data_IF_995292086785
#
_entry.id   IF_995292086785
#
_cell.length_a   1.000
_cell.length_b   1.000
_cell.length_c   1.000
_cell.angle_alpha   90.00
_cell.angle_beta   90.00
_cell.angle_gamma   90.00
#
_symmetry.space_group_name_H-M   'P 1'
#
loop_
_entity.id
_entity.type
_entity.pdbx_description
1 polymer ?
#
# COMPACT_ATOMS: atom_id res chain seq x y z
N UNK A 1 20.62 2.62 7.92
CA UNK A 1 20.24 2.96 6.57
C UNK A 1 20.97 4.22 6.23
N UNK A 2 21.59 4.47 5.14
CA UNK A 2 22.22 5.48 4.77
C UNK A 2 21.75 6.63 4.13
N UNK A 3 21.98 7.46 4.48
CA UNK A 3 21.75 9.03 3.93
C UNK A 3 21.44 8.87 2.10
N UNK A 4 22.41 7.77 1.43
CA UNK A 4 22.30 8.34 0.35
C UNK A 4 20.95 7.36 -0.26
N UNK A 5 20.19 6.64 0.53
CA UNK A 5 19.14 5.69 -0.44
C UNK A 5 17.94 6.92 0.03
N UNK A 6 18.12 7.73 1.04
CA UNK A 6 16.47 8.48 1.36
C UNK A 6 17.33 9.55 0.55
N UNK A 7 18.29 10.21 -0.45
CA UNK A 7 18.18 11.37 -1.31
C UNK A 7 18.21 10.39 -2.73
N UNK A 8 18.47 9.49 -2.60
CA UNK A 8 18.38 8.61 -3.99
C UNK A 8 16.53 8.55 -4.26
N UNK A 9 16.23 7.67 -3.07
CA UNK A 9 14.72 7.81 -3.32
C UNK A 9 13.91 8.78 -3.27
N UNK A 10 14.29 10.26 -3.11
CA UNK A 10 13.48 11.50 -3.00
C UNK A 10 14.39 12.00 -4.86
N UNK A 11 15.16 11.69 -5.41
CA UNK A 11 15.41 11.79 -6.69
C UNK A 11 14.65 11.29 -7.85
N UNK A 12 14.35 9.67 -7.33
CA UNK A 12 13.98 8.97 -8.12
C UNK A 12 12.01 9.47 -8.12
N UNK A 13 11.56 9.69 -6.89
CA UNK A 13 9.97 10.43 -6.57
C UNK A 13 10.22 11.96 -7.48
N UNK A 14 10.78 12.45 -7.55
CA UNK A 14 11.11 14.07 -7.93
C UNK A 14 10.45 13.70 -9.93
N UNK A 15 12.04 12.70 -10.21
CA UNK A 15 12.01 12.30 -12.01
C UNK A 15 10.48 11.56 -12.18
N UNK A 16 9.97 11.37 -11.01
CA UNK A 16 8.56 10.18 -11.32
C UNK A 16 7.19 11.43 -11.53
N UNK A 17 7.60 12.45 -10.60
CA UNK A 17 6.32 13.82 -10.97
C UNK A 17 6.66 14.56 -11.77
N UNK A 18 8.03 14.84 -12.52
CA UNK A 18 8.30 15.40 -13.40
C UNK A 18 7.65 15.01 -14.77
N UNK A 19 8.10 13.23 -14.76
CA UNK A 19 7.78 12.84 -15.83
C UNK A 19 6.05 12.98 -16.04
N UNK A 20 5.28 12.44 -15.11
CA UNK A 20 3.96 12.47 -15.03
C UNK A 20 3.30 13.80 -15.28
N UNK A 21 3.65 15.07 -14.92
CA UNK A 21 3.32 16.19 -15.05
C UNK A 21 3.63 16.48 -16.52
N UNK A 22 4.87 16.13 -17.20
CA UNK A 22 5.02 17.51 -18.11
C UNK A 22 5.46 16.57 -19.90
N UNK A 23 5.64 15.01 -19.19
CA UNK A 23 6.13 14.31 -20.24
C UNK A 23 5.16 13.23 -20.37
N UNK A 24 3.87 12.84 -20.10
CA UNK A 24 3.23 11.97 -19.96
C UNK A 24 2.00 12.68 -21.31
N UNK A 25 1.57 11.99 -22.36
CA UNK A 25 0.52 12.46 -23.17
C UNK A 25 -1.41 12.81 -22.08
N UNK A 26 -1.77 13.57 -22.95
CA UNK A 26 -3.30 13.15 -22.16
C UNK A 26 -4.04 12.50 -23.35
N UNK A 27 -4.69 11.75 -22.60
CA UNK A 27 -6.04 10.86 -22.58
C UNK A 27 -7.23 11.92 -23.02
N UNK A 28 -7.83 11.83 -24.50
CA UNK A 28 -9.16 12.70 -24.77
C UNK A 28 -10.56 12.28 -24.11
N UNK A 29 -10.51 11.58 -23.23
CA UNK A 29 -11.76 11.06 -22.38
C UNK A 29 -11.42 11.19 -20.55
N UNK A 30 -9.83 11.67 -20.16
CA UNK A 30 -9.58 11.34 -18.80
C UNK A 30 -8.87 12.94 -18.92
N UNK A 31 -8.51 13.65 -19.49
CA UNK A 31 -7.62 14.77 -19.65
C UNK A 31 -6.20 14.50 -18.13
N UNK A 32 -6.49 15.75 -17.29
CA UNK A 32 -5.86 15.38 -16.05
C UNK A 32 -5.96 14.80 -15.02
N UNK A 33 -7.14 13.94 -15.03
CA UNK A 33 -7.83 12.96 -14.26
C UNK A 33 -6.55 11.79 -14.46
N UNK A 34 -5.88 11.10 -15.78
CA UNK A 34 -5.66 10.32 -16.31
C UNK A 34 -4.29 10.65 -15.44
N UNK A 35 -4.04 11.72 -15.07
CA UNK A 35 -2.57 11.88 -14.13
C UNK A 35 -2.48 11.32 -12.69
N UNK A 36 -3.52 11.27 -12.25
CA UNK A 36 -3.47 10.61 -10.81
C UNK A 36 -3.52 8.97 -10.87
N UNK A 37 -3.39 8.73 -12.49
CA UNK A 37 -3.76 6.69 -12.09
C UNK A 37 -1.99 6.91 -11.72
N UNK A 38 -1.33 7.13 -12.09
CA UNK A 38 0.01 7.11 -12.13
C UNK A 38 0.48 7.24 -10.89
N UNK A 39 -0.47 8.09 -9.87
CA UNK A 39 -0.26 7.83 -8.23
C UNK A 39 -1.20 6.63 -7.63
N UNK A 40 -1.96 6.77 -8.05
CA UNK A 40 -2.90 6.00 -7.32
C UNK A 40 -3.02 4.29 -6.94
N UNK A 41 -2.65 4.06 -8.36
CA UNK A 41 -2.27 2.42 -8.85
C UNK A 41 -0.90 2.09 -8.16
N UNK A 42 -0.38 3.12 -8.46
CA UNK A 42 1.59 2.47 -7.76
C UNK A 42 1.07 2.43 -6.13
N UNK A 43 0.31 3.55 -5.59
CA UNK A 43 0.31 3.64 -4.28
C UNK A 43 -0.66 2.14 -3.45
N UNK A 44 -1.75 1.98 -4.60
CA UNK A 44 -2.39 0.63 -4.52
C UNK A 44 -1.55 -1.01 -4.42
N UNK A 45 -0.51 -0.52 -4.60
CA UNK A 45 0.63 -1.59 -5.08
C UNK A 45 1.51 -1.60 -4.01
N UNK A 46 2.05 -0.39 -3.37
CA UNK A 46 2.55 -0.78 -2.74
C UNK A 46 2.55 -0.94 -1.08
N UNK A 47 1.10 -0.40 -1.09
CA UNK A 47 0.01 -0.80 -0.10
C UNK A 47 0.15 -2.41 0.43
N UNK A 48 -0.10 -3.12 -0.86
CA UNK A 48 -0.41 -4.52 -1.08
C UNK A 48 0.70 -5.21 -0.76
N UNK A 49 1.77 -5.02 -1.54
CA UNK A 49 3.46 -5.05 -0.99
C UNK A 49 3.88 -5.25 0.03
N UNK A 50 3.36 -3.88 0.86
CA UNK A 50 3.87 -3.75 2.38
C UNK A 50 2.97 -5.25 2.92
N UNK A 51 1.44 -5.09 3.56
CA UNK A 51 0.65 -5.90 3.67
C UNK A 51 0.86 -7.47 3.24
N UNK A 52 1.71 -7.50 2.21
CA UNK A 52 2.34 -8.97 2.03
C UNK A 52 3.36 -9.38 2.58
N UNK A 53 4.23 -8.18 2.93
CA UNK A 53 5.24 -8.19 4.02
C UNK A 53 5.00 -8.83 5.81
N UNK A 54 3.74 -7.80 5.86
CA UNK A 54 3.01 -8.41 6.96
C UNK A 54 2.82 -9.95 7.44
N UNK A 55 1.82 -10.11 6.02
CA UNK A 55 1.62 -11.61 6.53
C UNK A 55 2.90 -12.55 6.57
N UNK A 56 4.27 -12.27 5.70
CA UNK A 56 4.91 -13.30 6.15
C UNK A 56 5.96 -13.08 6.94
N UNK A 57 6.09 -11.90 7.65
CA UNK A 57 6.69 -11.96 8.99
C UNK A 57 5.72 -11.95 10.42
N UNK A 58 4.22 -12.40 10.04
CA UNK A 58 3.28 -12.37 10.91
C UNK A 58 3.42 -14.11 11.32
N UNK A 59 4.04 -15.14 9.83
CA UNK A 59 3.89 -16.20 9.22
C UNK A 59 5.47 -16.88 10.46
N UNK A 60 6.68 -15.72 10.00
CA UNK A 60 8.03 -16.09 10.36
C UNK A 60 8.18 -15.95 12.11
N UNK A 61 7.43 -14.72 12.40
CA UNK A 61 6.73 -15.06 14.30
C UNK A 61 6.26 -16.03 14.97
N UNK A 62 5.19 -16.53 14.14
CA UNK A 62 4.29 -17.80 14.65
C UNK A 62 5.18 -19.34 14.70
N UNK A 63 6.37 -19.36 13.29
CA UNK A 63 7.11 -20.40 13.50
C UNK A 63 8.46 -19.95 14.33
N UNK A 64 9.38 -18.83 14.64
CA UNK A 64 10.28 -18.81 15.15
C UNK A 64 9.52 -18.06 16.76
N UNK A 65 8.65 -17.52 17.09
CA UNK A 65 8.80 -16.41 18.27
C UNK A 65 9.79 -15.48 18.11
N UNK A 66 10.58 -15.20 17.25
CA UNK A 66 11.64 -13.96 17.14
C UNK A 66 10.80 -12.77 17.02
N UNK A 67 10.66 -12.08 18.05
CA UNK A 67 10.21 -10.32 17.99
C UNK A 67 10.90 -9.73 17.11
N UNK A 68 11.88 -10.09 16.15
CA UNK A 68 12.73 -9.20 15.09
C UNK A 68 11.94 -9.45 13.28
N UNK A 69 10.41 -10.40 13.49
CA UNK A 69 9.51 -10.83 12.54
C UNK A 69 8.46 -9.49 13.27
N UNK A 70 8.31 -10.15 14.31
CA UNK A 70 6.95 -8.80 15.04
C UNK A 70 7.17 -7.58 14.49
N UNK A 71 8.75 -6.83 14.83
CA UNK A 71 9.46 -5.59 13.82
C UNK A 71 9.00 -5.52 12.74
N UNK A 72 9.45 -6.58 11.93
CA UNK A 72 9.24 -6.03 10.45
C UNK A 72 7.53 -5.89 10.15
N UNK A 73 6.78 -6.87 10.60
CA UNK A 73 5.36 -6.70 10.81
C UNK A 73 4.80 -5.76 11.00
N UNK A 74 5.04 -4.95 12.07
CA UNK A 74 4.82 -3.87 12.65
C UNK A 74 5.12 -2.47 11.59
N UNK A 75 6.62 -2.62 11.01
CA UNK A 75 6.63 -1.53 10.38
C UNK A 75 5.82 -1.35 8.98
N UNK A 76 5.90 -2.55 8.29
CA UNK A 76 5.26 -3.04 7.23
C UNK A 76 3.84 -2.98 7.14
N UNK A 77 3.06 -2.66 8.36
CA UNK A 77 1.55 -3.05 8.41
C UNK A 77 1.66 -1.25 8.56
N UNK A 78 2.01 -0.31 9.30
CA UNK A 78 1.95 0.96 9.11
C UNK A 78 2.54 1.66 7.86
N UNK A 79 3.37 1.36 6.98
CA UNK A 79 3.77 1.47 5.71
C UNK A 79 2.48 1.36 5.00
N UNK A 80 2.07 0.55 4.78
CA UNK A 80 0.68 -0.41 4.19
C UNK A 80 -0.20 0.27 4.64
N UNK A 81 -0.52 0.66 5.66
CA UNK A 81 -1.78 1.92 5.74
C UNK A 81 -1.50 2.97 5.56
N UNK A 82 -0.43 3.41 5.45
CA UNK A 82 -0.43 4.81 5.12
C UNK A 82 -0.77 5.10 3.40
N UNK A 83 -0.10 4.26 2.84
CA UNK A 83 -0.37 3.84 1.34
C UNK A 83 -1.81 3.19 1.11
N UNK A 84 -2.20 2.70 1.97
CA UNK A 84 -4.20 2.52 2.03
C UNK A 84 -4.82 3.51 1.68
N UNK A 85 -4.14 4.38 2.74
CA UNK A 85 -5.14 5.84 3.35
C UNK A 85 -4.85 6.32 2.34
N UNK A 86 -3.99 6.59 1.57
CA UNK A 86 -3.55 7.44 0.12
C UNK A 86 -4.72 6.80 -0.84
N UNK A 87 -4.55 5.57 -1.12
CA UNK A 87 -5.57 5.26 -2.26
C UNK A 87 -6.93 5.48 -1.96
N UNK A 88 -7.28 5.55 -0.78
CA UNK A 88 -8.48 5.92 -0.13
C UNK A 88 -9.07 7.19 -0.77
N UNK A 89 -7.98 8.21 0.04
CA UNK A 89 -7.87 9.64 -0.59
C UNK A 89 -7.75 10.35 -2.38
N UNK A 90 -7.45 9.60 -3.23
CA UNK A 90 -6.67 9.64 -4.76
C UNK A 90 -8.14 9.14 -5.24
N UNK A 91 -8.35 7.62 -4.51
CA UNK A 91 -9.36 7.58 -5.28
C UNK A 91 -10.68 8.21 -5.79
N UNK A 92 -11.18 9.06 -4.42
CA UNK A 92 -12.47 9.92 -5.08
C UNK A 92 -12.35 10.95 -5.44
N UNK A 93 -10.70 11.53 -5.73
CA UNK A 93 -10.24 12.36 -6.85
C UNK A 93 -10.39 11.88 -7.77
N UNK A 94 -9.97 11.06 -7.98
CA UNK A 94 -9.65 10.32 -9.45
C UNK A 94 -11.17 9.79 -10.15
N UNK A 95 -12.00 9.19 -9.25
CA UNK A 95 -13.32 8.94 -9.63
C UNK A 95 -14.51 10.24 -9.90
N UNK A 96 -14.04 11.53 -9.31
CA UNK A 96 -15.32 12.77 -9.35
C UNK A 96 -15.30 12.74 -10.86
N UNK A 97 -14.12 13.18 -11.67
CA UNK A 97 -14.40 13.72 -13.20
C UNK A 97 -14.15 12.19 -13.91
N UNK A 98 -13.99 11.03 -13.76
CA UNK A 98 -14.10 9.89 -14.46
C UNK A 98 -15.94 8.82 -14.30
N UNK A 99 -16.06 9.30 -13.06
CA UNK A 99 -17.75 8.21 -12.65
C UNK A 99 -18.58 9.68 -12.56
N UNK A 100 -18.18 10.93 -12.48
CA UNK A 100 -19.73 11.67 -12.23
C UNK A 100 -19.21 11.97 -10.60
N UNK A 101 -18.99 11.08 -9.44
CA UNK A 101 -19.10 10.65 -8.20
C UNK A 101 -18.11 10.62 -7.91
N UNK A 102 -17.64 11.27 -6.19
CA UNK A 102 -16.36 10.62 -5.47
C UNK A 102 -16.11 8.87 -5.02
N UNK A 103 -17.56 8.42 -4.91
CA UNK A 103 -17.70 7.00 -4.39
C UNK A 103 -18.78 6.05 -5.20
N UNK A 104 -18.81 5.27 -5.31
CA UNK A 104 -19.79 4.37 -5.49
C UNK A 104 -19.68 3.16 -4.57
N UNK A 105 -20.59 2.24 -3.97
CA UNK A 105 -20.64 1.41 -2.82
C UNK A 105 -20.12 -0.01 -3.65
N UNK A 106 -19.15 -0.22 -4.61
CA UNK A 106 -18.87 -1.30 -5.15
C UNK A 106 -17.55 -2.12 -4.27
N UNK A 107 -17.82 -3.78 -4.88
CA UNK A 107 -17.05 -4.20 -3.62
C UNK A 107 -15.87 -3.97 -3.92
N UNK A 108 -15.26 -3.45 -4.66
CA UNK A 108 -14.03 -2.95 -4.49
C UNK A 108 -13.71 -2.42 -3.62
N UNK A 109 -14.25 -1.22 -3.62
CA UNK A 109 -14.27 0.37 -2.56
C UNK A 109 -14.44 -0.35 -1.45
N UNK A 110 -15.57 -1.15 -1.16
CA UNK A 110 -15.67 -1.67 0.01
C UNK A 110 -14.94 -2.38 0.95
N UNK A 111 -14.26 -3.60 0.48
CA UNK A 111 -12.77 -4.26 0.59
C UNK A 111 -11.61 -3.41 0.86
N UNK A 112 -11.11 -2.56 0.25
CA UNK A 112 -10.33 -1.64 0.49
C UNK A 112 -10.44 -0.82 1.97
N UNK A 113 -11.63 -0.43 2.12
CA UNK A 113 -12.37 0.36 3.53
C UNK A 113 -11.89 -0.36 4.41
N UNK A 114 -12.62 -2.13 4.35
CA UNK A 114 -12.76 -2.92 5.11
C UNK A 114 -10.87 -2.91 5.60
N UNK A 115 -10.42 -3.53 4.54
CA UNK A 115 -8.90 -3.30 5.07
C UNK A 115 -8.36 -2.61 5.44
N UNK A 116 -8.71 -1.46 5.21
CA UNK A 116 -8.24 0.11 6.03
C UNK A 116 -8.40 -0.29 7.21
N UNK A 117 -9.89 -0.18 7.61
CA UNK A 117 -10.26 -0.65 9.23
C UNK A 117 -10.07 -1.38 10.08
N UNK A 118 -9.55 -3.00 8.93
CA UNK A 118 -8.94 -3.77 9.73
C UNK A 118 -7.47 -3.41 10.33
N UNK A 119 -6.73 -2.75 9.92
CA UNK A 119 -5.17 -2.45 9.46
C UNK A 119 -5.22 -0.88 11.22
N UNK A 120 -6.05 -0.48 11.22
CA UNK A 120 -6.38 0.55 12.25
C UNK A 120 -6.83 -0.05 13.16
N UNK A 121 -7.87 -1.10 13.75
CA UNK A 121 -7.95 -2.07 14.52
C UNK A 121 -6.86 -2.76 15.03
N UNK A 122 -5.53 -3.01 14.10
CA UNK A 122 -4.38 -3.73 14.64
C UNK A 122 -3.39 -2.92 15.03
N UNK A 123 -3.75 -1.55 15.02
CA UNK A 123 -2.74 -0.47 16.04
C UNK A 123 -3.42 -0.34 17.35
N UNK A 124 -4.60 -0.31 17.04
CA UNK A 124 -5.29 -0.20 18.50
C UNK A 124 -5.23 -1.47 19.51
N UNK A 125 -4.78 -2.79 18.98
CA UNK A 125 -4.70 -3.67 20.06
C UNK A 125 -3.29 -3.58 20.49
N UNK A 126 -2.62 -3.19 19.01
CA UNK A 126 -0.65 -3.26 19.57
C UNK A 126 -0.79 -1.65 20.81
N UNK A 127 -1.19 -0.74 20.43
CA UNK A 127 -1.15 0.22 21.40
C UNK A 127 -1.47 -0.03 22.92
N UNK A 128 -2.69 -0.92 23.14
CA UNK A 128 -3.30 -1.31 24.34
C UNK A 128 -2.65 -2.55 25.26
N UNK A 129 -2.12 -3.58 24.75
CA UNK A 129 -1.50 -4.47 24.65
C UNK A 129 -0.37 -4.85 25.47
N UNK A 130 -0.68 -5.19 27.37
CA UNK A 130 0.74 -5.31 27.95
C UNK A 130 1.82 -5.69 28.06
N UNK A 131 1.53 -7.17 27.19
CA UNK A 131 2.84 -8.22 27.35
C UNK A 131 3.31 -8.27 25.63
N UNK A 132 4.28 -7.75 25.38
CA UNK A 132 5.05 -7.70 23.86
C UNK A 132 4.69 -9.49 22.82
N UNK A 133 5.06 -10.27 23.69
CA UNK A 133 5.16 -11.18 23.24
C UNK A 133 3.47 -11.39 22.64
N UNK A 134 2.49 -11.41 23.71
CA UNK A 134 1.14 -11.86 23.54
C UNK A 134 0.55 -10.66 22.32
N UNK A 135 1.33 -9.34 22.34
CA UNK A 135 0.49 -8.32 21.45
C UNK A 135 1.12 -8.71 19.74
N UNK A 136 2.41 -9.46 19.94
CA UNK A 136 2.96 -9.71 18.60
C UNK A 136 2.19 -11.18 18.14
N UNK A 137 1.92 -12.03 19.11
CA UNK A 137 1.22 -13.25 18.37
C UNK A 137 -0.43 -12.88 18.02
N UNK A 138 -0.72 -12.01 18.17
CA UNK A 138 -2.46 -11.42 18.27
C UNK A 138 -1.97 -10.74 16.79
N UNK A 139 -1.13 -9.51 16.52
CA UNK A 139 -1.19 -8.81 15.73
C UNK A 139 -0.32 -9.86 14.44
N UNK A 140 0.02 -10.57 14.76
CA UNK A 140 0.82 -11.46 13.61
C UNK A 140 -0.15 -12.32 12.92
N UNK A 141 -1.41 -12.73 13.82
CA UNK A 141 -2.61 -13.62 13.53
C UNK A 141 -3.22 -12.45 12.37
N UNK A 142 -3.71 -11.62 13.66
CA UNK A 142 -4.72 -10.08 12.46
C UNK A 142 -4.02 -10.11 11.43
N UNK A 143 -2.57 -9.40 11.07
CA UNK A 143 -1.93 -9.41 9.63
C UNK A 143 -2.45 -10.59 9.00
N UNK A 144 -2.39 -11.57 9.41
CA UNK A 144 -2.16 -12.78 8.21
C UNK A 144 -3.80 -13.00 7.41
N UNK A 145 -4.67 -12.88 8.48
CA UNK A 145 -6.47 -12.73 8.32
C UNK A 145 -6.28 -11.60 7.30
N UNK A 146 -5.99 -10.08 7.89
CA UNK A 146 -6.25 -8.94 6.91
C UNK A 146 -5.92 -9.13 5.46
N UNK A 147 -4.84 -9.91 5.43
CA UNK A 147 -3.98 -10.32 4.05
C UNK A 147 -4.85 -10.60 2.97
N UNK A 148 -5.38 -12.26 4.01
CA UNK A 148 -6.44 -12.67 2.90
C UNK A 148 -7.30 -11.93 1.91
N UNK A 149 -7.94 -11.20 2.71
CA UNK A 149 -8.76 -9.87 1.85
C UNK A 149 -8.27 -8.83 0.47
N UNK A 150 -7.03 -8.90 0.43
CA UNK A 150 -6.39 -8.28 -0.93
C UNK A 150 -6.56 -9.19 -1.77
N UNK A 151 -5.91 -10.58 -1.87
CA UNK A 151 -6.46 -11.55 -3.15
C UNK A 151 -8.09 -10.95 -3.50
N UNK A 152 -9.29 -10.90 -2.89
CA UNK A 152 -10.42 -10.34 -2.87
C UNK A 152 -10.35 -8.99 -3.49
N UNK A 153 -9.82 -8.47 -3.35
CA UNK A 153 -9.64 -7.17 -3.59
C UNK A 153 -9.22 -6.96 -4.80
N UNK A 154 -8.23 -7.68 -5.43
CA UNK A 154 -7.24 -7.56 -6.64
C UNK A 154 -8.01 -8.16 -7.31
N UNK A 155 -8.75 -9.10 -7.31
CA UNK A 155 -9.20 -10.17 -8.35
C UNK A 155 -10.62 -10.08 -8.43
N UNK A 156 -11.48 -9.02 -7.50
CA UNK A 156 -12.96 -7.95 -7.31
C UNK A 156 -13.27 -8.04 -9.03
N UNK A 157 -12.41 -7.10 -9.76
CA UNK A 157 -12.54 -6.99 -10.87
C UNK A 157 -13.09 -8.00 -11.96
N UNK A 158 -12.78 -9.11 -11.92
CA UNK A 158 -13.16 -10.16 -12.65
C UNK A 158 -13.99 -11.45 -11.74
N UNK A 159 -14.10 -11.11 -10.24
CA UNK A 159 -14.80 -11.96 -9.69
C UNK A 159 -16.43 -11.80 -9.30
N UNK A 160 -16.55 -10.10 -9.46
CA UNK A 160 -17.96 -9.86 -9.72
C UNK A 160 -18.36 -9.04 -10.72
N UNK A 161 -19.63 -8.85 -11.03
CA UNK A 161 -20.76 -8.73 -12.61
C UNK A 161 -20.24 -7.69 -12.43
N UNK A 162 -19.97 -7.10 -14.23
CA UNK A 162 -19.55 -6.29 -14.82
C UNK A 162 -20.71 -5.15 -14.28
N UNK A 163 -21.83 -5.46 -13.76
CA UNK A 163 -22.78 -4.32 -13.55
C UNK A 163 -23.03 -3.72 -12.25
N UNK A 164 -22.04 -4.51 -11.53
CA UNK A 164 -21.82 -4.07 -9.97
C UNK A 164 -20.26 -3.20 -9.74
N UNK A 165 -19.45 -2.63 -11.29
CA UNK A 165 -18.27 -2.41 -10.75
C UNK A 165 -17.98 -1.41 -11.76
N UNK A 166 -17.91 -0.15 -11.46
CA UNK A 166 -16.86 0.78 -12.50
C UNK A 166 -15.49 0.60 -12.61
N UNK A 167 -14.89 0.31 -12.07
CA UNK A 167 -13.29 -0.25 -11.99
C UNK A 167 -13.18 -0.66 -13.84
N UNK A 168 -12.15 -0.37 -14.38
CA UNK A 168 -11.69 -0.64 -15.56
C UNK A 168 -11.29 -1.97 -15.90
N UNK A 169 -11.17 -2.52 -16.63
CA UNK A 169 -10.81 -4.40 -16.46
C UNK A 169 -9.47 -4.56 -16.73
N UNK A 170 -8.43 -5.36 -16.02
CA UNK A 170 -6.99 -5.80 -15.93
C UNK A 170 -7.11 -5.31 -17.99
N UNK A 171 -6.05 -4.78 -18.54
CA UNK A 171 -5.58 -4.59 -19.85
C UNK A 171 -4.62 -3.26 -19.62
N UNK A 172 -3.65 -3.03 -18.27
CA UNK A 172 -3.02 -2.26 -18.48
C UNK A 172 -1.61 -2.32 -19.78
N UNK A 173 -1.36 -4.03 -19.57
CA UNK A 173 -0.18 -4.63 -20.64
C UNK A 173 -0.59 -4.25 -22.09
N UNK A 174 -1.96 -4.17 -22.53
CA UNK A 174 -2.46 -3.58 -23.72
C UNK A 174 -2.15 -2.14 -24.24
N UNK A 175 -1.81 -1.26 -22.90
CA UNK A 175 -1.89 -0.10 -23.34
C UNK A 175 0.07 0.34 -24.31
N UNK A 176 -0.32 1.61 -24.90
CA UNK A 176 0.24 1.96 -25.38
C UNK A 176 1.45 2.31 -24.78
N UNK A 177 2.79 2.83 -25.20
CA UNK A 177 4.03 2.75 -24.37
C UNK A 177 4.36 4.03 -23.68
N UNK A 178 3.70 4.80 -24.42
CA UNK A 178 3.57 6.25 -23.89
C UNK A 178 2.59 6.58 -22.80
N UNK A 179 2.04 5.54 -22.23
CA UNK A 179 1.49 4.98 -21.13
C UNK A 179 2.14 3.99 -20.27
N UNK A 180 2.01 2.75 -20.80
CA UNK A 180 2.85 1.69 -20.17
C UNK A 180 4.43 2.22 -19.29
N UNK A 181 5.17 2.91 -20.46
CA UNK A 181 6.38 3.38 -19.70
C UNK A 181 6.40 4.25 -17.76
N UNK A 182 5.52 5.44 -18.01
CA UNK A 182 5.97 6.03 -17.05
C UNK A 182 4.92 5.28 -15.86
N UNK A 183 4.00 4.58 -16.13
CA UNK A 183 3.02 4.04 -15.06
C UNK A 183 3.94 2.13 -14.60
N UNK A 184 4.70 1.87 -15.46
CA UNK A 184 6.00 1.03 -14.79
C UNK A 184 7.25 2.01 -13.75
N UNK A 185 7.46 2.85 -14.05
CA UNK A 185 8.49 3.34 -13.69
C UNK A 185 8.36 4.27 -12.35
N UNK A 186 5.99 4.93 -12.48
CA UNK A 186 6.03 5.18 -10.76
C UNK A 186 5.66 3.97 -9.81
N UNK A 187 5.46 2.56 -11.08
CA UNK A 187 5.26 1.85 -9.71
C UNK A 187 6.58 0.98 -9.15
N UNK A 188 7.81 1.60 -9.88
CA UNK A 188 9.16 1.20 -9.42
C UNK A 188 9.34 2.65 -8.45
N UNK A 189 9.09 3.68 -8.87
CA UNK A 189 9.46 5.16 -7.93
C UNK A 189 8.31 4.72 -6.65
N UNK A 190 7.68 4.25 -6.35
CA UNK A 190 6.90 3.94 -5.01
C UNK A 190 7.11 3.15 -4.69
N UNK A 191 7.50 1.85 -5.32
CA UNK A 191 8.41 0.48 -4.42
C UNK A 191 9.48 1.15 -3.80
N UNK A 192 10.63 2.01 -4.13
CA UNK A 192 11.46 2.20 -3.58
C UNK A 192 11.16 2.87 -2.32
N UNK A 193 10.25 3.61 -2.79
CA UNK A 193 9.98 5.22 -1.44
C UNK A 193 9.35 4.05 -0.17
N UNK A 194 8.53 2.66 -1.33
CA UNK A 194 7.89 2.23 0.22
C UNK A 194 8.84 1.61 0.83
N UNK A 195 10.40 0.74 0.32
CA UNK A 195 11.09 0.36 0.89
C UNK A 195 12.14 1.11 2.04
N UNK A 196 12.44 2.49 1.38
CA UNK A 196 12.81 3.02 2.19
C UNK A 196 12.30 3.37 3.46
N UNK A 197 10.82 3.83 3.55
CA UNK A 197 9.87 3.96 4.16
C UNK A 197 10.23 2.89 5.45
N UNK A 198 10.05 1.56 4.55
CA UNK A 198 10.48 0.58 5.57
C UNK A 198 11.38 0.36 6.42
N UNK A 199 12.48 0.33 6.06
CA UNK A 199 14.02 0.22 6.26
C UNK A 199 13.76 1.19 7.52
N UNK A 200 13.31 2.72 7.05
CA UNK A 200 13.45 3.48 8.44
C UNK A 200 12.77 3.32 9.34
N UNK A 201 11.73 2.89 8.98
CA UNK A 201 10.69 2.50 10.12
C UNK A 201 11.10 1.27 10.92
N UNK A 202 11.45 0.11 10.40
CA UNK A 202 12.39 -1.22 11.34
C UNK A 202 13.56 -0.66 12.14
N UNK A 203 14.50 0.65 11.64
CA UNK A 203 15.40 0.99 11.82
C UNK A 203 14.71 1.87 13.52
N UNK A 204 13.86 2.64 13.37
CA UNK A 204 13.19 3.34 14.81
C UNK A 204 12.30 1.99 15.54
N UNK A 205 11.68 1.17 15.28
CA UNK A 205 11.25 0.19 16.01
C UNK A 205 12.57 -0.48 16.71
N UNK A 206 14.04 -0.90 15.74
CA UNK A 206 14.98 -1.57 16.71
C UNK A 206 15.18 -0.73 18.19
N UNK A 207 15.50 0.40 17.79
CA UNK A 207 16.17 1.86 19.12
C UNK A 207 15.35 1.62 20.01
N UNK A 208 13.62 1.92 19.71
CA UNK A 208 12.56 1.57 20.95
C UNK A 208 12.76 0.28 21.57
N UNK A 209 13.00 -0.91 20.92
CA UNK A 209 12.82 -1.51 21.41
C UNK A 209 14.30 -2.35 22.10
N UNK A 210 15.52 -1.22 22.17
CA UNK A 210 16.22 -1.35 22.58
C UNK A 210 16.43 -0.61 23.90
N UNK A 211 15.65 0.54 24.10
CA UNK A 211 15.33 1.66 24.90
C UNK A 211 14.99 0.85 26.04
N UNK A 212 13.64 -0.12 25.55
CA UNK A 212 12.82 -1.30 26.13
C UNK A 212 13.61 -2.13 27.05
N UNK A 213 14.85 -2.21 26.50
CA UNK A 213 15.48 -3.55 26.73
C UNK A 213 14.76 -5.11 26.26
N UNK A 214 14.03 -5.02 24.88
CA UNK A 214 13.53 -5.55 24.40
C UNK A 214 15.08 -6.70 23.10
N UNK A 215 16.00 -6.09 23.53
CA UNK A 215 16.69 -6.36 22.41
C UNK A 215 18.00 -6.25 23.38
#
# INVERSE_FOLDING_TARGET
MNLSLFILSIIIMVCNLVWIIFLTPMVPDQEWAQKIFYLHVPLAWSGFLSYFLVMLSGLGYLFSRNLQYDRIGHAAAEIGTIFTGLVLLTGPIWATPIWGKPWIWEPRLITTLVLFVIYAGYFILRNVGIYRQRVALISAIIGIIAFLDIPIIFTSVNFWAAEIQSHPQMGMSKQPSGILSPFLFSLFAFTNLMFTMLFLKIKVLYLEDKEKNYV
#
